data_IF_155782058875
#
_entry.id   IF_155782058875
#
_cell.length_a   1.000
_cell.length_b   1.000
_cell.length_c   1.000
_cell.angle_alpha   90.00
_cell.angle_beta   90.00
_cell.angle_gamma   90.00
#
_symmetry.space_group_name_H-M   'P 1'
#
loop_
_entity.id
_entity.type
_entity.pdbx_description
1 polymer ?
#
# COMPACT_ATOMS: atom_id res chain seq x y z
N UNK A 1 28.08 -2.33 7.98
CA UNK A 1 28.08 -1.53 8.78
C UNK A 1 27.26 -3.31 9.92
N UNK A 2 28.01 -3.77 10.62
CA UNK A 2 28.30 -4.48 11.34
C UNK A 2 26.82 -4.49 12.82
N UNK A 3 25.90 -5.06 12.99
CA UNK A 3 25.01 -4.25 14.31
C UNK A 3 25.28 -4.75 15.44
N UNK A 4 24.82 -4.07 16.66
CA UNK A 4 25.27 -4.56 17.95
C UNK A 4 24.70 -6.04 18.67
N UNK A 5 23.32 -5.74 17.49
CA UNK A 5 21.95 -6.98 18.04
C UNK A 5 22.62 -8.28 16.48
N UNK A 6 22.54 -9.47 16.60
CA UNK A 6 22.69 -10.49 15.61
C UNK A 6 21.10 -10.28 15.08
N UNK A 7 21.02 -9.93 14.23
CA UNK A 7 19.52 -9.95 13.54
C UNK A 7 19.82 -10.89 11.92
N UNK A 8 18.74 -11.40 11.88
CA UNK A 8 18.12 -12.20 10.66
C UNK A 8 18.27 -11.23 9.83
N UNK A 9 18.46 -12.24 8.55
CA UNK A 9 18.87 -11.40 6.93
C UNK A 9 17.31 -11.14 6.55
N UNK A 10 17.22 -9.90 5.98
CA UNK A 10 16.03 -9.66 5.27
C UNK A 10 16.13 -9.38 3.98
N UNK A 11 15.23 -9.25 3.04
CA UNK A 11 15.53 -9.25 1.63
C UNK A 11 15.67 -7.45 0.88
N UNK A 12 16.36 -7.13 0.57
CA UNK A 12 16.20 -5.53 0.02
C UNK A 12 14.87 -5.58 -0.79
N UNK A 13 14.57 -4.60 -1.44
CA UNK A 13 13.52 -3.60 -2.18
C UNK A 13 14.53 -4.22 -3.54
N UNK A 14 13.47 -4.39 -4.18
CA UNK A 14 12.24 -5.37 -4.59
C UNK A 14 12.57 -6.42 -4.23
N UNK A 15 11.42 -6.95 -2.82
CA UNK A 15 11.33 -8.28 -2.77
C UNK A 15 10.75 -9.21 -3.31
N UNK A 16 11.16 -10.25 -3.12
CA UNK A 16 10.16 -11.24 -3.47
C UNK A 16 9.55 -12.40 -2.71
N UNK A 17 10.03 -12.63 -1.13
CA UNK A 17 10.31 -13.25 0.20
C UNK A 17 10.02 -12.30 0.99
N UNK A 18 9.12 -12.64 2.26
CA UNK A 18 8.81 -11.66 3.17
C UNK A 18 8.62 -10.74 3.05
N UNK A 19 7.59 -10.17 2.16
CA UNK A 19 6.60 -9.19 1.87
C UNK A 19 5.70 -8.72 3.20
N UNK A 20 5.62 -7.63 2.95
CA UNK A 20 4.74 -6.86 4.32
C UNK A 20 3.91 -5.66 2.96
N UNK A 21 2.69 -6.43 3.52
CA UNK A 21 1.23 -5.17 2.61
C UNK A 21 0.74 -4.61 3.94
N UNK A 22 0.78 -2.99 4.08
CA UNK A 22 -0.30 -2.51 5.02
C UNK A 22 -1.45 -2.14 4.05
N UNK A 23 -2.48 -2.12 5.21
CA UNK A 23 -3.76 -2.09 4.82
C UNK A 23 -3.69 -0.63 4.79
N UNK A 24 -4.92 0.11 4.04
CA UNK A 24 -4.88 1.87 4.65
C UNK A 24 -6.57 1.34 4.54
N UNK A 25 -7.27 1.98 5.94
CA UNK A 25 -8.26 2.06 6.38
C UNK A 25 -9.14 3.12 5.89
N UNK A 26 -8.43 4.42 5.42
CA UNK A 26 -8.71 5.49 5.42
C UNK A 26 -8.19 6.94 5.76
N UNK A 27 -6.89 6.79 6.60
CA UNK A 27 -6.33 7.10 6.95
C UNK A 27 -6.20 8.60 6.39
N UNK A 28 -5.47 10.03 6.99
CA UNK A 28 -5.63 11.27 7.03
C UNK A 28 -4.19 10.87 5.68
N UNK A 29 -4.00 12.21 5.13
CA UNK A 29 -3.32 12.24 3.97
C UNK A 29 -1.38 11.99 4.76
N UNK A 30 -1.53 13.56 5.72
CA UNK A 30 -0.86 13.12 6.55
C UNK A 30 0.38 12.27 7.00
N UNK A 31 -0.89 11.79 7.98
CA UNK A 31 -0.57 10.41 8.71
C UNK A 31 -0.06 9.32 7.63
N UNK A 32 -0.66 8.86 6.27
CA UNK A 32 0.11 8.16 5.94
C UNK A 32 1.18 8.69 4.90
N UNK A 33 1.17 9.93 4.50
CA UNK A 33 2.65 10.48 4.18
C UNK A 33 3.92 9.57 5.32
N UNK A 34 3.43 10.69 6.40
CA UNK A 34 4.30 10.28 7.59
C UNK A 34 4.81 8.73 7.67
N UNK A 35 3.97 7.84 7.38
CA UNK A 35 4.58 6.79 7.63
C UNK A 35 5.05 5.93 6.75
N UNK A 36 4.93 6.32 5.04
CA UNK A 36 5.18 5.42 3.87
C UNK A 36 6.98 6.13 3.97
N UNK A 37 7.32 7.45 4.59
CA UNK A 37 8.51 8.36 4.38
C UNK A 37 9.24 7.53 5.59
N UNK A 38 8.77 7.20 6.84
CA UNK A 38 9.51 6.82 7.95
C UNK A 38 9.66 5.22 7.79
N UNK A 39 8.96 4.73 7.10
CA UNK A 39 8.92 3.23 7.11
C UNK A 39 8.61 2.32 5.92
N UNK A 40 9.10 3.16 4.82
CA UNK A 40 8.63 2.82 3.53
C UNK A 40 9.31 1.54 3.16
N UNK A 41 11.30 1.89 3.65
CA UNK A 41 11.84 0.82 3.60
C UNK A 41 11.29 -0.88 4.00
N UNK A 42 10.45 -0.52 4.63
CA UNK A 42 9.49 -2.11 5.19
C UNK A 42 8.72 -2.37 4.89
N UNK A 43 7.91 -1.72 3.97
CA UNK A 43 6.71 -1.61 3.27
C UNK A 43 6.79 -2.26 1.72
N UNK A 44 6.15 -3.00 1.51
CA UNK A 44 6.24 -3.26 -0.03
C UNK A 44 5.05 -2.88 -1.05
N UNK A 45 3.83 -3.18 -0.44
CA UNK A 45 2.75 -2.64 -0.78
C UNK A 45 1.28 -2.73 0.20
N UNK A 46 1.05 -1.55 -0.69
CA UNK A 46 -0.54 -0.62 0.23
C UNK A 46 -1.67 -1.38 -0.34
N UNK A 47 -2.33 -1.55 0.28
CA UNK A 47 -3.77 -2.38 0.03
C UNK A 47 -5.03 -0.72 0.67
N UNK A 48 -5.49 -0.26 -0.17
CA UNK A 48 -6.80 0.45 0.31
C UNK A 48 -7.80 -0.10 0.45
N UNK A 49 -8.56 -0.32 1.87
CA UNK A 49 -9.71 -1.43 2.06
C UNK A 49 -10.71 -1.49 1.62
N UNK A 50 -11.28 -2.91 1.17
CA UNK A 50 -12.97 -2.68 0.62
C UNK A 50 -13.08 -1.46 -0.28
N UNK A 51 -13.49 -0.55 -0.20
CA UNK A 51 -13.76 0.29 -0.77
C UNK A 51 -13.49 1.55 -0.55
N UNK A 52 -12.59 1.80 0.47
CA UNK A 52 -12.01 3.36 1.07
C UNK A 52 -11.28 4.36 -0.16
N UNK A 53 -10.72 3.82 -1.30
CA UNK A 53 -10.12 4.08 -2.15
C UNK A 53 -11.37 4.88 -3.11
N UNK A 54 -12.45 4.32 -2.96
CA UNK A 54 -13.68 5.29 -3.54
C UNK A 54 -14.10 6.43 -3.21
N UNK A 55 -13.95 6.63 -1.91
CA UNK A 55 -14.57 7.42 -1.35
C UNK A 55 -13.24 8.88 -0.68
N UNK A 56 -12.11 8.26 -0.67
CA UNK A 56 -10.82 9.17 0.00
C UNK A 56 -10.89 10.26 -1.13
N UNK A 57 -10.69 11.14 -0.91
CA UNK A 57 -10.61 12.88 -1.67
C UNK A 57 -9.01 12.83 -1.91
N UNK A 58 -8.40 12.63 -1.48
CA UNK A 58 -6.90 12.41 -1.63
C UNK A 58 -6.02 11.60 -2.72
N UNK A 59 -6.59 10.90 -2.93
CA UNK A 59 -6.26 9.14 -3.44
C UNK A 59 -5.03 9.57 -4.33
N UNK A 60 -5.24 10.49 -5.28
CA UNK A 60 -4.07 10.61 -5.86
C UNK A 60 -2.83 10.79 -4.99
N UNK A 61 -2.97 12.12 -4.47
CA UNK A 61 -1.44 12.48 -3.15
C UNK A 61 -1.17 10.94 -2.89
N UNK A 62 -2.15 10.20 -2.37
CA UNK A 62 -1.59 8.68 -1.53
C UNK A 62 -0.58 8.14 -2.61
N UNK A 63 -1.50 7.62 -3.98
CA UNK A 63 -0.46 6.98 -4.48
C UNK A 63 0.59 7.66 -5.08
N UNK A 64 0.92 8.79 -5.46
CA UNK A 64 2.20 9.01 -5.82
C UNK A 64 3.03 9.21 -4.29
N UNK A 65 2.80 9.69 -3.35
CA UNK A 65 3.46 9.24 -1.85
C UNK A 65 4.24 7.91 -1.82
N UNK A 66 3.12 6.60 -1.96
CA UNK A 66 3.77 5.23 -2.52
C UNK A 66 4.65 4.92 -3.51
N UNK A 67 4.23 5.42 -4.62
CA UNK A 67 5.42 5.20 -5.86
C UNK A 67 6.32 6.14 -5.46
N UNK A 68 6.36 7.17 -4.60
CA UNK A 68 8.26 7.39 -4.01
C UNK A 68 8.53 7.17 -3.42
N UNK A 69 7.69 6.50 -2.62
CA UNK A 69 8.83 5.04 -1.76
C UNK A 69 8.69 3.81 -1.86
N UNK A 70 9.04 3.78 -3.46
CA UNK A 70 8.90 2.34 -3.96
C UNK A 70 7.65 1.22 -3.31
N UNK A 71 6.81 2.22 -3.36
CA UNK A 71 5.55 1.14 -2.65
C UNK A 71 4.37 0.90 -3.50
N UNK A 72 4.67 -0.21 -3.69
CA UNK A 72 2.70 -0.60 -4.86
C UNK A 72 1.88 -0.71 -3.89
N UNK A 73 0.61 -0.03 -4.62
CA UNK A 73 -0.45 0.01 -4.61
C UNK A 73 -1.76 -0.82 -5.19
N UNK A 74 -2.86 -1.39 -4.45
CA UNK A 74 -3.31 -2.00 -5.02
C UNK A 74 -5.18 -1.36 -4.00
N UNK A 75 -6.15 -1.53 -4.80
CA UNK A 75 -7.57 -1.58 -4.32
C UNK A 75 -7.81 -2.92 -3.49
N UNK A 76 -8.53 -3.07 -2.43
CA UNK A 76 -9.34 -3.80 -1.84
C UNK A 76 -10.07 -4.68 -2.64
N UNK A 77 -10.22 -6.28 -2.37
CA UNK A 77 -10.98 -7.05 -3.38
C UNK A 77 -12.94 -6.82 -3.25
N UNK A 78 -12.83 -6.38 -1.78
CA UNK A 78 -14.74 -6.03 -1.97
C UNK A 78 -15.09 -4.84 -3.26
N UNK A 79 -14.19 -3.93 -3.28
CA UNK A 79 -15.00 -2.97 -3.84
C UNK A 79 -14.21 -3.61 -5.83
N UNK A 80 -13.63 -4.42 -5.97
CA UNK A 80 -13.63 -5.44 -7.44
C UNK A 80 -15.03 -6.05 -7.16
N UNK A 81 -15.60 -6.78 -6.07
CA UNK A 81 -16.65 -7.68 -5.77
C UNK A 81 -18.19 -6.66 -6.16
N UNK A 82 -18.10 -5.49 -5.32
CA UNK A 82 -19.14 -4.48 -5.69
C UNK A 82 -19.50 -4.13 -7.41
N UNK A 83 -17.95 -3.27 -7.55
CA UNK A 83 -17.96 -3.21 -9.05
C UNK A 83 -18.50 -4.39 -9.59
N UNK A 84 -18.16 -5.37 -9.54
CA UNK A 84 -18.59 -6.75 -10.29
C UNK A 84 -20.46 -6.91 -10.17
N UNK A 85 -20.32 -7.36 -8.87
CA UNK A 85 -22.19 -7.21 -8.73
C UNK A 85 -23.04 -6.15 -9.40
N UNK A 86 -22.17 -5.03 -9.31
CA UNK A 86 -23.01 -3.86 -10.08
C UNK A 86 -23.31 -3.47 -11.91
N UNK A 87 -22.25 -5.05 -12.15
CA UNK A 87 -21.88 -4.93 -13.82
C UNK A 87 -21.71 -3.49 -14.34
N UNK A 88 -20.91 -3.58 -13.72
CA UNK A 88 -19.20 -2.06 -14.03
C UNK A 88 -18.01 -2.55 -14.09
N UNK A 89 -17.49 -3.54 -14.34
CA UNK A 89 -16.25 -4.19 -14.74
C UNK A 89 -16.74 -3.74 -16.12
N UNK A 90 -15.51 -3.31 -16.95
CA UNK A 90 -14.99 -2.91 -18.18
C UNK A 90 -14.10 -4.40 -18.56
N UNK A 91 -14.42 -5.29 -18.66
CA UNK A 91 -13.62 -6.50 -19.16
C UNK A 91 -13.79 -6.37 -20.70
N UNK A 92 -12.53 -5.96 -21.25
CA UNK A 92 -12.03 -6.38 -23.00
C UNK A 92 -12.15 -7.99 -23.46
#
# INVERSE_FOLDING_TARGET
>A
MDSFLKLPSRQNKPRKQGLTVLIDNGYPLAYFTDVLNSHGHLIDYVKFGWGTAYITKDITKKIETARQNNIEVFLGGTFFEKAYLQKKLMIS
#
